data_IF_203477123072
#
_entry.id   IF_203477123072
#
_cell.length_a   1.000
_cell.length_b   1.000
_cell.length_c   1.000
_cell.angle_alpha   90.00
_cell.angle_beta   90.00
_cell.angle_gamma   90.00
#
_symmetry.space_group_name_H-M   'P 1'
#
loop_
_entity.id
_entity.type
_entity.pdbx_description
1 polymer ?
#
# COMPACT_ATOMS: atom_id res chain seq x y z
N UNK A 1 19.73 2.30 -6.55
CA UNK A 1 19.21 3.67 -5.53
C UNK A 1 19.32 2.70 -4.62
N UNK A 2 19.63 3.56 -2.93
CA UNK A 2 19.27 2.80 -2.29
C UNK A 2 18.27 3.98 -0.65
N UNK A 3 16.93 3.69 -1.97
CA UNK A 3 16.00 4.55 -1.12
C UNK A 3 15.12 3.47 0.01
N UNK A 4 15.50 3.54 1.52
CA UNK A 4 15.02 3.08 2.25
C UNK A 4 13.50 3.47 2.97
N UNK A 5 13.34 4.71 2.38
CA UNK A 5 11.62 5.52 3.12
C UNK A 5 11.26 6.10 1.44
N UNK A 6 9.62 5.79 1.39
CA UNK A 6 9.55 6.66 0.21
C UNK A 6 8.13 7.34 0.70
N UNK A 7 8.06 8.48 0.93
CA UNK A 7 6.54 9.03 1.29
C UNK A 7 5.73 10.06 0.32
N UNK A 8 4.57 9.45 -0.28
CA UNK A 8 3.68 9.88 -1.48
C UNK A 8 2.42 10.49 -0.83
N UNK A 9 2.44 11.48 -0.18
CA UNK A 9 1.02 12.52 0.29
C UNK A 9 0.82 13.34 -0.26
N UNK A 10 -0.74 14.06 -0.36
CA UNK A 10 -0.82 14.55 -0.40
C UNK A 10 -0.83 15.05 -2.05
N UNK A 11 -1.64 14.09 -2.95
CA UNK A 11 -1.33 14.05 -4.45
C UNK A 11 -2.66 14.17 -4.84
N UNK A 12 -3.59 14.90 -4.85
CA UNK A 12 -4.93 14.92 -5.22
C UNK A 12 -5.59 15.06 -6.76
N UNK A 13 -4.24 14.65 -7.61
CA UNK A 13 -4.61 14.13 -9.05
C UNK A 13 -3.69 12.69 -9.21
N UNK A 14 -3.28 12.08 -8.15
CA UNK A 14 -2.90 10.90 -8.49
C UNK A 14 -3.42 9.86 -8.66
N UNK A 15 -3.43 8.91 -9.44
CA UNK A 15 -4.58 8.08 -9.77
C UNK A 15 -3.90 6.24 -9.86
N UNK A 16 -2.55 6.46 -9.89
CA UNK A 16 -1.82 5.23 -9.98
C UNK A 16 -0.29 5.49 -9.04
N UNK A 17 0.22 4.83 -8.41
CA UNK A 17 1.63 4.69 -7.63
C UNK A 17 2.49 4.27 -8.88
N UNK A 18 3.83 5.17 -9.11
CA UNK A 18 4.76 4.87 -10.05
C UNK A 18 5.06 3.79 -10.23
N UNK A 19 5.15 2.86 -11.34
CA UNK A 19 5.71 1.72 -11.94
C UNK A 19 6.79 1.72 -11.19
N UNK A 20 7.37 0.42 -10.53
CA UNK A 20 8.91 0.16 -10.38
C UNK A 20 8.92 0.71 -8.65
N UNK A 21 8.17 1.24 -7.88
CA UNK A 21 8.54 1.63 -6.42
C UNK A 21 8.15 0.40 -5.48
N UNK A 22 7.63 -0.76 -6.11
CA UNK A 22 7.59 -1.99 -5.70
C UNK A 22 8.98 -2.75 -6.00
N UNK A 23 9.80 -2.47 -7.22
CA UNK A 23 11.32 -3.12 -7.33
C UNK A 23 12.43 -2.61 -6.32
N UNK A 24 11.72 -1.48 -5.82
CA UNK A 24 13.02 -0.97 -5.09
C UNK A 24 13.91 -1.83 -3.70
N UNK A 25 14.96 -2.31 -3.86
CA UNK A 25 15.54 -3.27 -2.93
C UNK A 25 15.67 -3.10 -1.87
N UNK A 26 15.36 -2.10 -1.40
CA UNK A 26 16.14 -1.52 -0.19
C UNK A 26 15.04 -0.59 0.78
N UNK A 27 13.57 -0.63 -0.01
CA UNK A 27 12.42 0.28 0.30
C UNK A 27 12.08 -1.10 2.08
N UNK A 28 12.12 0.39 3.07
CA UNK A 28 11.90 -0.73 4.21
C UNK A 28 10.13 0.20 4.44
N UNK A 29 10.53 1.56 4.38
CA UNK A 29 9.01 2.40 4.81
C UNK A 29 8.59 2.88 3.72
N UNK A 30 7.09 2.68 3.57
CA UNK A 30 6.15 3.31 2.59
C UNK A 30 5.25 3.99 3.47
N UNK A 31 4.97 5.55 3.05
CA UNK A 31 3.62 6.26 3.52
C UNK A 31 2.76 6.71 1.95
N UNK A 32 2.04 6.19 2.27
CA UNK A 32 1.15 6.58 0.72
C UNK A 32 -0.16 6.94 1.10
N UNK A 33 -0.61 7.27 0.24
CA UNK A 33 -2.18 7.80 0.21
C UNK A 33 -2.74 9.81 0.06
N UNK A 34 -3.39 10.03 0.55
CA UNK A 34 -4.33 11.80 0.39
C UNK A 34 -4.33 11.91 -0.87
N UNK A 35 -4.88 10.55 -1.83
CA UNK A 35 -4.92 10.65 -3.61
C UNK A 35 -6.07 11.22 -4.19
N UNK A 36 -6.52 11.15 -5.09
CA UNK A 36 -7.42 11.63 -5.74
C UNK A 36 -9.01 11.00 -4.82
N UNK A 37 -9.92 11.74 -4.75
CA UNK A 37 -11.17 11.90 -4.20
C UNK A 37 -12.15 11.08 -5.38
N UNK A 38 -11.15 10.65 -6.27
CA UNK A 38 -12.55 9.86 -7.91
C UNK A 38 -12.39 8.55 -7.30
N UNK A 39 -11.38 7.79 -6.90
CA UNK A 39 -10.55 6.46 -6.72
C UNK A 39 -11.95 6.16 -6.02
N UNK A 40 -12.29 4.77 -6.38
CA UNK A 40 -13.44 3.66 -5.83
C UNK A 40 -12.44 2.62 -5.00
N UNK A 41 -11.23 2.61 -5.54
CA UNK A 41 -10.00 1.62 -4.65
C UNK A 41 -9.24 2.28 -4.83
N UNK A 42 -8.18 1.86 -3.89
CA UNK A 42 -6.84 2.42 -3.45
C UNK A 42 -5.68 2.13 -4.53
N UNK A 43 -4.99 3.00 -5.21
CA UNK A 43 -4.11 3.08 -5.98
C UNK A 43 -2.80 2.10 -5.26
N UNK A 44 -2.62 0.74 -5.28
CA UNK A 44 -1.60 -0.13 -4.65
C UNK A 44 -1.33 -0.72 -6.18
N UNK A 45 0.08 -0.61 -6.16
CA UNK A 45 0.71 -1.82 -7.50
C UNK A 45 0.28 -2.93 -7.42
N UNK A 46 0.10 -3.26 -8.80
CA UNK A 46 -0.70 -4.63 -9.34
C UNK A 46 -0.11 -5.15 -10.51
N UNK A 47 1.23 -3.95 -11.01
CA UNK A 47 2.03 -4.46 -12.48
C UNK A 47 3.04 -4.00 -11.87
N UNK A 48 4.58 -4.06 -12.18
CA UNK A 48 5.80 -4.19 -12.43
C UNK A 48 5.93 -3.10 -13.42
N UNK A 49 7.40 -3.20 -13.69
CA UNK A 49 8.30 -2.13 -14.12
C UNK A 49 7.77 -2.61 -15.61
N UNK A 50 7.89 -3.83 -16.21
CA UNK A 50 7.69 -4.81 -17.26
C UNK A 50 6.43 -5.41 -17.60
N UNK A 51 5.36 -4.79 -17.16
CA UNK A 51 3.44 -4.87 -17.30
C UNK A 51 3.51 -6.14 -16.80
N UNK A 52 4.47 -7.01 -15.94
CA UNK A 52 3.23 -8.08 -15.58
C UNK A 52 3.10 -7.95 -13.82
N UNK A 53 1.75 -8.55 -13.56
CA UNK A 53 0.76 -9.00 -12.90
C UNK A 53 2.45 -9.04 -11.61
N UNK A 54 1.83 -8.48 -10.58
CA UNK A 54 2.49 -8.68 -9.17
C UNK A 54 2.03 -9.68 -8.40
N UNK A 55 0.63 -10.04 -8.22
CA UNK A 55 -0.02 -10.95 -7.59
C UNK A 55 0.56 -12.32 -7.35
N UNK A 56 0.97 -12.78 -6.15
CA UNK A 56 1.52 -13.99 -6.11
C UNK A 56 3.10 -13.73 -6.08
N UNK A 57 3.57 -12.31 -6.27
CA UNK A 57 5.14 -12.29 -6.30
C UNK A 57 5.89 -11.75 -5.20
N UNK A 58 7.10 -11.95 -4.67
CA UNK A 58 7.45 -11.12 -3.49
C UNK A 58 7.83 -9.96 -4.32
N UNK A 59 7.44 -8.73 -4.10
CA UNK A 59 7.29 -7.18 -4.87
C UNK A 59 7.65 -6.79 -3.09
N UNK A 60 7.95 -5.31 -2.92
CA UNK A 60 8.52 -4.84 -1.80
C UNK A 60 9.04 -5.70 -0.34
N UNK A 61 10.27 -6.49 -1.41
CA UNK A 61 11.04 -7.59 -0.67
C UNK A 61 11.85 -7.11 1.12
N UNK A 62 11.86 -6.28 1.37
CA UNK A 62 12.40 -5.25 1.78
C UNK A 62 10.97 -4.14 3.04
N UNK A 63 9.88 -4.54 2.82
CA UNK A 63 9.18 -3.45 3.24
C UNK A 63 9.08 -4.25 4.47
N UNK A 64 8.93 -3.15 5.39
CA UNK A 64 8.74 -3.97 7.04
C UNK A 64 7.73 -2.58 7.33
N UNK A 65 7.65 -1.56 7.11
CA UNK A 65 6.22 -0.58 7.59
C UNK A 65 5.93 0.03 6.20
N UNK A 66 4.37 -0.44 6.21
CA UNK A 66 3.53 0.52 5.18
C UNK A 66 1.82 1.61 6.15
N UNK A 67 2.37 2.70 6.16
CA UNK A 67 1.19 3.72 6.31
C UNK A 67 0.07 3.92 5.05
N UNK A 68 -0.93 4.18 4.97
CA UNK A 68 -1.94 3.95 4.29
C UNK A 68 -2.98 5.01 5.01
N UNK A 69 -2.59 6.52 3.86
CA UNK A 69 -3.85 7.53 4.50
C UNK A 69 -4.90 7.70 3.62
N UNK A 70 -6.12 7.61 4.24
CA UNK A 70 -6.90 7.94 3.28
C UNK A 70 -7.72 8.98 3.17
N UNK A 71 -7.34 9.98 3.46
CA UNK A 71 -7.88 12.12 3.75
C UNK A 71 -8.29 11.80 2.33
N UNK A 72 -9.67 12.30 2.39
CA UNK A 72 -9.98 12.82 0.89
C UNK A 72 -10.77 11.50 -0.16
N UNK A 73 -10.25 10.16 0.14
CA UNK A 73 -10.57 9.40 -0.20
C UNK A 73 -11.69 8.67 0.03
N UNK A 74 -12.61 9.59 0.05
CA UNK A 74 -14.37 8.86 0.08
C UNK A 74 -14.80 8.14 -0.23
N UNK A 75 -14.39 7.20 -1.70
CA UNK A 75 -15.13 6.33 -2.16
C UNK A 75 -14.27 4.97 -1.85
N UNK A 76 -13.51 4.64 -1.26
CA UNK A 76 -12.24 3.31 -0.86
C UNK A 76 -13.36 3.42 0.23
N UNK A 77 -13.67 1.58 -0.29
CA UNK A 77 -14.43 0.53 0.68
C UNK A 77 -13.81 -0.43 1.26
N UNK A 78 -12.81 -0.94 0.40
CA UNK A 78 -11.54 -1.63 0.96
C UNK A 78 -10.46 -1.22 0.53
N UNK A 79 -9.26 -2.26 0.94
CA UNK A 79 -7.80 -1.89 0.98
C UNK A 79 -7.40 -3.02 0.18
N UNK A 80 -6.08 -3.01 -0.92
CA UNK A 80 -6.14 -3.66 -1.92
C UNK A 80 -5.91 -5.02 -1.48
N UNK A 81 -6.62 -6.33 -2.55
CA UNK A 81 -5.65 -7.53 -2.01
C UNK A 81 -4.19 -7.76 -2.24
N UNK A 82 -3.37 -7.02 -2.84
CA UNK A 82 -2.22 -7.11 -2.81
C UNK A 82 -0.91 -7.08 -2.23
N UNK A 83 -2.03 -6.07 -1.01
CA UNK A 83 -0.92 -5.90 0.35
C UNK A 83 -0.99 -7.26 0.95
N UNK A 84 -1.56 -8.49 0.56
CA UNK A 84 -1.44 -9.59 1.41
C UNK A 84 -0.43 -10.36 1.29
N UNK A 85 0.36 -9.82 0.22
CA UNK A 85 1.54 -10.33 -0.36
C UNK A 85 2.80 -9.85 0.28
N UNK A 86 2.69 -9.22 1.38
CA UNK A 86 3.87 -8.05 1.93
C UNK A 86 4.13 -9.19 3.39
N UNK A 87 4.82 -10.12 2.89
CA UNK A 87 5.32 -11.07 3.89
C UNK A 87 6.37 -10.73 5.18
N UNK A 88 7.16 -9.59 4.85
CA UNK A 88 8.14 -9.20 5.70
C UNK A 88 7.45 -7.83 6.46
N UNK A 89 6.39 -7.58 6.38
CA UNK A 89 5.62 -6.14 6.67
C UNK A 89 5.59 -6.45 8.41
N UNK A 90 5.92 -5.54 9.11
CA UNK A 90 5.64 -5.84 10.33
C UNK A 90 4.59 -4.95 10.82
N UNK A 91 4.70 -3.46 10.10
CA UNK A 91 3.85 -2.35 11.03
C UNK A 91 2.71 -2.14 9.92
N UNK A 92 2.00 -2.09 10.29
CA UNK A 92 0.92 -1.52 9.34
C UNK A 92 -0.30 -0.54 9.88
N UNK A 93 -0.13 0.87 9.21
CA UNK A 93 -1.24 1.54 9.72
C UNK A 93 -1.73 2.77 8.91
N UNK A 94 -3.15 2.72 9.25
CA UNK A 94 -4.62 2.38 8.21
C UNK A 94 -5.54 3.90 8.74
N UNK A 95 -4.76 5.17 7.94
CA UNK A 95 -5.29 6.18 8.81
C UNK A 95 -6.52 7.07 7.80
N UNK A 96 -7.62 7.65 8.66
CA UNK A 96 -8.48 8.33 7.89
C UNK A 96 -9.51 7.70 6.77
N UNK A 97 -9.31 6.20 6.80
CA UNK A 97 -10.60 5.85 5.42
C UNK A 97 -11.86 5.72 6.09
N UNK A 98 -12.43 6.85 5.80
CA UNK A 98 -14.25 7.38 6.37
C UNK A 98 -15.20 6.16 5.95
N UNK A 99 -14.84 5.77 4.33
CA UNK A 99 -15.74 4.70 3.79
C UNK A 99 -14.98 3.22 3.97
N UNK A 100 -13.94 3.00 4.52
CA UNK A 100 -13.46 1.66 5.08
C UNK A 100 -14.34 0.60 5.79
N UNK A 101 -15.19 0.21 5.09
CA UNK A 101 -16.61 -0.96 5.68
C UNK A 101 -16.18 -1.95 6.52
N UNK A 102 -14.99 -2.88 6.15
CA UNK A 102 -14.15 -3.59 6.80
C UNK A 102 -12.96 -3.76 7.02
N UNK A 103 -11.75 -4.18 7.70
CA UNK A 103 -10.53 -4.89 7.32
C UNK A 103 -10.53 -5.87 6.22
N UNK A 104 -10.27 -6.41 5.68
CA UNK A 104 -9.98 -7.28 4.42
C UNK A 104 -9.61 -8.65 5.47
N UNK A 105 -10.06 -9.64 5.21
CA UNK A 105 -9.82 -11.53 5.63
C UNK A 105 -8.59 -11.10 5.39
N UNK A 106 -7.41 -10.70 4.07
CA UNK A 106 -6.29 -11.06 4.07
C UNK A 106 -5.69 -10.56 4.78
N UNK A 107 -6.04 -9.95 5.95
CA UNK A 107 -5.33 -9.33 6.68
C UNK A 107 -4.56 -10.61 8.05
N UNK A 108 -4.96 -11.88 8.16
CA UNK A 108 -4.52 -12.92 8.57
C UNK A 108 -3.47 -13.56 7.56
N UNK A 109 -2.59 -13.52 6.57
CA UNK A 109 -2.04 -13.83 5.38
C UNK A 109 -0.72 -13.03 6.11
N UNK A 110 -1.35 -11.93 6.47
CA UNK A 110 -0.01 -11.34 6.90
C UNK A 110 1.08 -11.72 8.15
N UNK A 111 1.39 -13.00 7.66
CA UNK A 111 2.45 -13.83 8.96
C UNK A 111 3.62 -12.88 9.96
N UNK A 112 4.48 -11.79 9.53
CA UNK A 112 5.00 -11.12 9.94
C UNK A 112 4.90 -10.05 10.87
N UNK A 113 3.18 -9.55 10.51
CA UNK A 113 2.70 -8.46 11.23
C UNK A 113 2.68 -8.15 12.73
N UNK A 114 3.08 -7.34 13.10
CA UNK A 114 3.55 -7.34 14.83
C UNK A 114 2.40 -5.83 15.23
N UNK A 115 2.00 -4.93 14.37
CA UNK A 115 1.59 -3.86 14.44
C UNK A 115 0.13 -3.46 13.67
N UNK A 116 -0.88 -3.48 14.05
CA UNK A 116 -2.12 -2.78 13.43
C UNK A 116 -2.96 -1.31 13.92
N UNK A 117 -2.17 -0.49 13.36
CA UNK A 117 -2.69 0.87 13.41
C UNK A 117 -4.17 1.20 12.46
N UNK A 118 -4.90 1.77 13.35
CA UNK A 118 -6.53 2.71 13.06
C UNK A 118 -6.37 3.77 13.16
#
# INVERSE_FOLDING_TARGET
VNLRKVIIRDCPNMTCLPTGISDLPSLEELDIGEFSSELDMFPFPTIDTNGNEIIGRSKFKSLVELNLYGDGMDKVKSLPNSIQYLNQLRDLHIWNFRSLEALPEWLGNLTSLRELGL
#
